data_IF_836047657482
#
_entry.id   IF_836047657482
#
_cell.length_a   1.000
_cell.length_b   1.000
_cell.length_c   1.000
_cell.angle_alpha   90.00
_cell.angle_beta   90.00
_cell.angle_gamma   90.00
#
_symmetry.space_group_name_H-M   'P 1'
#
loop_
_entity.id
_entity.type
_entity.pdbx_description
1 polymer ?
#
# COMPACT_ATOMS: atom_id res chain seq x y z
N UNK A 1 -6.18 -2.32 9.08
CA UNK A 1 -5.25 -1.35 8.72
C UNK A 1 -4.72 -2.20 7.43
N UNK A 2 -4.71 -1.64 6.24
CA UNK A 2 -3.87 -2.14 5.13
C UNK A 2 -2.55 -1.78 5.27
N UNK A 3 -1.54 -2.50 5.17
CA UNK A 3 -0.41 -2.15 4.82
C UNK A 3 0.74 -3.04 3.57
N UNK A 4 0.63 -2.26 3.24
CA UNK A 4 1.51 -2.96 1.56
C UNK A 4 3.19 -2.91 1.28
N UNK A 5 3.31 -3.96 1.25
CA UNK A 5 4.84 -3.62 1.70
C UNK A 5 5.22 -3.14 0.15
N UNK A 6 5.56 -1.94 0.12
CA UNK A 6 6.67 -1.22 -1.22
C UNK A 6 6.89 -2.18 -2.36
N UNK A 7 5.92 -2.23 -3.51
CA UNK A 7 6.34 -3.16 -4.66
C UNK A 7 7.64 -2.32 -5.28
N UNK A 8 8.10 -3.56 -5.88
CA UNK A 8 9.66 -3.17 -6.76
C UNK A 8 8.90 -2.57 -7.99
N UNK A 9 7.76 -2.73 -9.33
CA UNK A 9 7.50 -2.05 -9.89
C UNK A 9 6.15 -1.00 -9.63
N UNK A 10 6.07 -0.51 -8.86
CA UNK A 10 5.23 1.05 -7.67
C UNK A 10 6.42 1.76 -7.55
N UNK A 11 5.91 2.70 -7.99
CA UNK A 11 6.64 4.20 -7.88
C UNK A 11 5.81 4.87 -7.28
N UNK A 12 6.34 5.38 -5.70
CA UNK A 12 5.09 6.39 -5.22
C UNK A 12 5.60 7.63 -5.45
N UNK A 13 4.76 8.82 -6.09
CA UNK A 13 5.88 9.75 -6.48
C UNK A 13 5.85 10.78 -5.26
N UNK A 14 7.17 11.40 -4.99
CA UNK A 14 6.99 12.48 -4.05
C UNK A 14 6.66 14.05 -4.91
N UNK A 15 7.30 13.34 -6.52
CA UNK A 15 7.57 14.82 -7.04
C UNK A 15 6.76 14.78 -8.47
N UNK A 16 6.10 15.32 -8.62
CA UNK A 16 5.18 14.89 -10.18
C UNK A 16 6.06 15.44 -11.29
N UNK A 17 7.25 15.34 -11.39
CA UNK A 17 8.22 16.15 -12.54
C UNK A 17 8.74 15.15 -13.31
N UNK A 18 9.14 13.87 -13.10
CA UNK A 18 9.55 12.81 -13.93
C UNK A 18 8.38 11.41 -14.01
N UNK A 19 8.24 11.74 -15.10
CA UNK A 19 6.94 10.24 -15.78
C UNK A 19 7.99 8.92 -16.02
N UNK A 20 8.57 8.56 -15.26
CA UNK A 20 8.83 6.99 -14.95
C UNK A 20 7.95 6.42 -16.14
N UNK A 21 8.79 4.76 -16.56
CA UNK A 21 7.61 4.22 -17.21
C UNK A 21 7.21 2.82 -16.73
N UNK A 22 7.03 3.29 -15.18
CA UNK A 22 6.62 2.24 -14.00
C UNK A 22 5.09 2.88 -13.69
N UNK A 23 4.95 1.95 -12.99
CA UNK A 23 3.25 2.10 -12.29
C UNK A 23 3.61 3.44 -11.19
N UNK A 24 2.84 4.60 -11.37
CA UNK A 24 2.79 5.29 -10.22
C UNK A 24 1.96 5.52 -9.55
N UNK A 25 1.67 5.87 -8.00
CA UNK A 25 1.02 6.13 -7.61
C UNK A 25 1.36 6.92 -7.18
N UNK A 26 0.15 8.32 -7.66
CA UNK A 26 -0.21 9.58 -7.84
C UNK A 26 -1.14 10.18 -6.69
N UNK A 27 -1.14 11.45 -6.14
CA UNK A 27 -2.35 11.87 -5.61
C UNK A 27 -2.75 13.38 -5.87
N UNK A 28 -4.07 13.91 -6.47
CA UNK A 28 -4.17 14.95 -6.64
C UNK A 28 -5.46 15.24 -6.38
N UNK A 29 -5.65 16.78 -5.51
CA UNK A 29 -7.00 17.01 -5.27
C UNK A 29 -7.10 16.31 -3.87
N UNK A 30 -6.17 15.64 -3.26
CA UNK A 30 -6.69 14.41 -2.50
C UNK A 30 -7.68 12.93 -2.64
N UNK A 31 -7.13 13.14 -3.97
CA UNK A 31 -7.62 11.72 -4.59
C UNK A 31 -6.39 10.80 -5.55
N UNK A 32 -6.33 9.76 -4.73
CA UNK A 32 -5.19 8.80 -5.64
C UNK A 32 -6.08 8.00 -6.68
N UNK A 33 -4.72 8.23 -7.66
CA UNK A 33 -5.15 7.20 -8.75
C UNK A 33 -5.09 5.39 -8.61
N UNK A 34 -4.70 5.19 -7.37
CA UNK A 34 -4.59 3.66 -6.82
C UNK A 34 -5.97 3.56 -5.88
N UNK A 35 -6.29 2.29 -6.26
CA UNK A 35 -7.72 2.17 -5.16
C UNK A 35 -7.07 0.77 -4.73
N UNK A 36 -7.65 0.44 -3.34
CA UNK A 36 -7.77 -0.91 -2.81
C UNK A 36 -8.95 -1.52 -3.27
N UNK A 37 -9.06 -2.54 -3.65
CA UNK A 37 -10.36 -3.43 -4.30
C UNK A 37 -10.82 -4.68 -3.65
N UNK A 38 -11.57 -4.75 -2.51
CA UNK A 38 -12.19 -5.98 -2.48
C UNK A 38 -13.03 -6.29 -2.81
N UNK A 39 -13.09 -7.83 -3.48
CA UNK A 39 -14.29 -8.97 -4.30
C UNK A 39 -14.72 -9.04 -3.15
N UNK A 40 -15.93 -9.54 -3.56
CA UNK A 40 -16.88 -10.50 -2.91
C UNK A 40 -16.24 -12.26 -2.47
N UNK A 41 -15.65 -12.59 -3.16
CA UNK A 41 -15.06 -13.93 -2.93
C UNK A 41 -13.65 -13.36 -2.52
N UNK A 42 -13.53 -12.23 -1.53
CA UNK A 42 -12.52 -12.13 -0.79
C UNK A 42 -11.15 -11.99 -1.41
N UNK A 43 -10.85 -11.40 -2.92
CA UNK A 43 -9.96 -11.63 -3.38
C UNK A 43 -9.40 -9.51 -2.91
N UNK A 44 -8.15 -9.59 -3.01
CA UNK A 44 -7.43 -8.29 -3.02
C UNK A 44 -7.02 -7.88 -4.39
N UNK A 45 -7.19 -6.89 -5.00
CA UNK A 45 -6.56 -6.13 -5.96
C UNK A 45 -5.99 -4.95 -5.56
N UNK A 46 -4.86 -4.18 -5.56
CA UNK A 46 -4.07 -3.22 -5.99
C UNK A 46 -4.53 -2.65 -7.28
N UNK A 47 -5.73 -1.06 -7.74
CA UNK A 47 -5.95 -0.90 -8.91
C UNK A 47 -5.02 0.47 -9.10
N UNK A 48 -4.06 0.45 -10.43
CA UNK A 48 -3.54 1.72 -10.66
C UNK A 48 -4.30 2.00 -12.25
N UNK A 49 -4.45 3.10 -12.43
CA UNK A 49 -5.75 2.98 -13.55
C UNK A 49 -6.53 2.03 -13.91
N UNK A 50 -6.08 1.59 -15.41
CA UNK A 50 -6.70 -0.18 -15.96
C UNK A 50 -6.22 -1.02 -15.39
N UNK A 51 -4.40 -1.20 -14.16
CA UNK A 51 -4.18 -2.44 -14.53
C UNK A 51 -4.91 -2.64 -12.83
N UNK A 52 -4.30 -4.10 -12.72
CA UNK A 52 -5.39 -4.76 -11.68
C UNK A 52 -3.89 -5.79 -11.22
N UNK A 53 -3.11 -5.51 -9.90
CA UNK A 53 -2.20 -5.86 -9.18
C UNK A 53 -3.01 -7.14 -7.79
N UNK A 54 -2.98 -8.43 -8.10
CA UNK A 54 -3.44 -9.47 -7.24
C UNK A 54 -2.61 -8.87 -5.63
N UNK A 55 -3.14 -8.88 -4.73
CA UNK A 55 -2.79 -8.62 -3.57
C UNK A 55 -2.65 -10.18 -3.11
N UNK A 56 -1.76 -10.51 -2.38
CA UNK A 56 -1.13 -12.11 -1.12
C UNK A 56 -0.47 -11.46 0.54
N UNK A 57 -2.00 -11.69 1.04
CA UNK A 57 -2.14 -11.79 2.53
C UNK A 57 -0.40 -12.50 2.85
N UNK A 58 0.20 -11.73 4.27
CA UNK A 58 1.32 -13.05 4.99
C UNK A 58 1.12 -12.21 6.14
N UNK A 59 0.88 -13.33 7.04
CA UNK A 59 1.21 -13.17 8.22
C UNK A 59 2.15 -12.71 9.13
N UNK A 60 2.91 -11.97 9.80
CA UNK A 60 4.18 -11.19 10.19
C UNK A 60 4.24 -11.94 11.52
N UNK A 61 5.15 -13.17 11.95
CA UNK A 61 5.44 -13.93 12.93
C UNK A 61 6.14 -13.09 13.98
N UNK A 62 6.74 -12.08 13.70
CA UNK A 62 7.86 -10.72 14.39
C UNK A 62 6.62 -10.00 15.17
N UNK A 63 6.54 -9.50 16.53
CA UNK A 63 6.20 -8.42 17.05
C UNK A 63 6.42 -7.10 16.28
N UNK A 64 5.58 -6.62 15.75
CA UNK A 64 5.66 -5.03 14.63
C UNK A 64 5.08 -4.49 14.64
N UNK A 65 5.07 -2.91 15.52
CA UNK A 65 4.08 -2.16 15.73
C UNK A 65 3.76 -1.32 15.03
N UNK A 66 2.59 -0.16 14.88
CA UNK A 66 2.37 0.74 14.33
C UNK A 66 2.80 1.72 15.01
N UNK A 67 3.52 3.00 14.66
CA UNK A 67 3.70 4.50 15.82
C UNK A 67 3.46 5.25 14.87
N UNK A 68 2.86 6.47 15.60
CA UNK A 68 2.68 7.73 14.71
C UNK A 68 3.03 8.60 15.74
N UNK A 69 3.65 9.50 15.30
CA UNK A 69 4.33 10.97 15.75
C UNK A 69 2.96 11.99 15.99
N UNK A 70 3.21 12.17 17.25
CA UNK A 70 2.49 13.54 17.64
C UNK A 70 3.05 14.56 18.36
N UNK A 71 2.55 15.46 18.84
CA UNK A 71 3.58 16.77 19.67
C UNK A 71 3.96 16.60 20.75
N UNK A 72 3.83 15.09 21.48
CA UNK A 72 4.23 14.84 22.59
C UNK A 72 5.32 13.66 22.33
N UNK A 73 5.29 13.21 21.08
CA UNK A 73 6.08 11.79 21.04
C UNK A 73 5.73 10.98 20.33
N UNK A 74 6.28 9.99 20.33
CA UNK A 74 5.75 8.70 19.56
C UNK A 74 4.74 7.57 20.35
N UNK A 75 3.79 7.63 19.64
CA UNK A 75 2.62 6.33 20.10
C UNK A 75 2.79 5.19 19.52
N UNK A 76 2.00 4.48 19.97
CA UNK A 76 1.68 2.79 19.65
C UNK A 76 0.50 2.81 19.34
N UNK A 77 -0.15 2.87 18.19
CA UNK A 77 -1.38 2.92 17.46
C UNK A 77 -2.25 1.37 17.39
N UNK A 78 -1.18 0.43 16.58
CA UNK A 78 -2.03 -0.71 16.15
C UNK A 78 -0.32 -1.87 16.09
N UNK A 79 -1.04 -2.95 16.66
CA UNK A 79 0.08 -4.26 16.53
C UNK A 79 0.08 -4.98 14.54
N UNK A 80 1.00 -4.72 14.29
CA UNK A 80 0.80 -5.49 12.64
C UNK A 80 1.43 -6.20 13.01
N UNK A 81 -0.17 -7.45 12.61
CA UNK A 81 -0.42 -8.94 12.47
C UNK A 81 -0.24 -9.82 11.20
N UNK A 82 -0.34 -8.48 10.02
CA UNK A 82 -0.47 -8.54 8.68
C UNK A 82 0.05 -7.93 7.66
N UNK A 83 0.27 -8.24 6.70
CA UNK A 83 1.15 -7.47 5.55
C UNK A 83 0.74 -8.30 4.17
N UNK A 84 0.35 -6.96 3.23
CA UNK A 84 0.21 -7.17 1.90
C UNK A 84 1.40 -7.08 1.35
N UNK A 85 1.08 -7.70 -0.08
CA UNK A 85 2.41 -7.82 -1.59
C UNK A 85 1.46 -8.09 -1.91
N UNK A 86 2.07 -7.65 -3.30
CA UNK A 86 1.41 -7.95 -5.06
C UNK A 86 1.65 -8.95 -5.04
N UNK A 87 1.09 -9.91 -5.89
CA UNK A 87 1.34 -11.40 -5.69
C UNK A 87 2.54 -11.16 -7.22
N UNK A 88 3.62 -11.82 -7.40
CA UNK A 88 4.08 -12.39 -8.25
C UNK A 88 3.98 -13.77 -9.08
N UNK A 89 3.35 -13.44 -10.47
CA UNK A 89 3.02 -14.74 -11.05
C UNK A 89 4.16 -15.20 -11.71
#
# INVERSE_FOLDING_TARGET
>A
MFFVKKPFNLEFDKDNSSYSKKFTVTTRNGKSNTKLVVYEDGSVYLKNGSQYFKMAEKEIKKNLKICREGEEGICVVEDMNKKWFMHRE
#
